data_IF_212704822530
#
_entry.id   IF_212704822530
#
_cell.length_a   1.000
_cell.length_b   1.000
_cell.length_c   1.000
_cell.angle_alpha   90.00
_cell.angle_beta   90.00
_cell.angle_gamma   90.00
#
_symmetry.space_group_name_H-M   'P 1'
#
loop_
_entity.id
_entity.type
_entity.pdbx_description
1 polymer ?
#
# COMPACT_ATOMS: atom_id res chain seq x y z
N UNK A 1 -34.93 23.06 -0.23
CA UNK A 1 -33.61 22.75 -0.12
C UNK A 1 -32.52 23.15 -1.49
N UNK A 2 -32.12 24.13 -1.28
CA UNK A 2 -30.95 24.45 -3.05
C UNK A 2 -29.83 23.95 -2.71
N UNK A 3 -29.42 23.11 -4.02
CA UNK A 3 -28.36 22.55 -4.37
C UNK A 3 -27.02 23.76 -5.03
N UNK A 4 -26.39 23.93 -3.92
CA UNK A 4 -25.34 24.86 -4.14
C UNK A 4 -24.18 24.12 -5.12
N UNK A 5 -24.24 25.15 -6.34
CA UNK A 5 -24.03 24.78 -7.72
C UNK A 5 -22.68 24.75 -8.28
N UNK A 6 -22.13 25.12 -7.46
CA UNK A 6 -20.52 24.58 -7.73
C UNK A 6 -19.67 23.24 -7.24
N UNK A 7 -20.70 22.49 -7.01
CA UNK A 7 -20.08 21.13 -6.75
C UNK A 7 -19.90 20.07 -8.15
N UNK A 8 -20.34 20.88 -8.99
CA UNK A 8 -20.72 20.32 -10.55
C UNK A 8 -19.78 20.77 -11.49
N UNK A 9 -18.89 21.85 -11.09
CA UNK A 9 -17.49 21.92 -12.15
C UNK A 9 -16.26 21.18 -11.52
N UNK A 10 -16.35 20.49 -10.74
CA UNK A 10 -15.04 19.79 -10.23
C UNK A 10 -15.00 18.66 -10.51
N UNK A 11 -16.38 17.73 -10.07
CA UNK A 11 -16.50 16.33 -11.07
C UNK A 11 -17.97 16.36 -12.17
N UNK A 12 -17.77 16.10 -13.08
CA UNK A 12 -18.98 15.93 -13.56
C UNK A 12 -19.33 14.74 -13.99
N UNK A 13 -20.21 13.91 -13.40
CA UNK A 13 -20.70 13.06 -13.30
C UNK A 13 -21.59 12.85 -14.36
N UNK A 14 -20.33 12.87 -15.76
CA UNK A 14 -21.40 11.82 -17.02
C UNK A 14 -21.96 10.74 -17.12
N UNK A 15 -23.30 10.58 -17.34
CA UNK A 15 -23.73 9.46 -17.27
C UNK A 15 -24.29 9.28 -18.91
N UNK A 16 -23.79 8.75 -19.25
CA UNK A 16 -24.53 8.47 -21.07
C UNK A 16 -25.39 7.29 -21.04
N UNK A 17 -26.85 7.78 -21.44
CA UNK A 17 -27.64 6.52 -21.80
C UNK A 17 -27.35 5.50 -22.55
N UNK A 18 -27.32 3.78 -21.66
CA UNK A 18 -26.95 2.69 -22.08
C UNK A 18 -25.57 2.82 -21.97
N UNK A 19 -24.46 3.61 -21.08
CA UNK A 19 -23.63 3.17 -20.31
C UNK A 19 -23.80 2.08 -19.00
N UNK A 20 -23.56 1.14 -18.83
CA UNK A 20 -23.68 0.64 -17.81
C UNK A 20 -22.13 1.45 -16.63
N UNK A 21 -22.68 0.53 -15.39
CA UNK A 21 -21.25 1.10 -14.63
C UNK A 21 -20.09 0.90 -14.65
N UNK A 22 -19.42 1.67 -14.89
CA UNK A 22 -17.99 1.74 -15.53
C UNK A 22 -17.24 1.54 -14.61
N UNK A 23 -16.99 0.12 -13.81
CA UNK A 23 -16.13 -0.51 -12.94
C UNK A 23 -14.70 0.10 -13.26
N UNK A 24 -14.10 1.36 -12.87
CA UNK A 24 -13.22 2.12 -13.38
C UNK A 24 -12.01 1.12 -12.40
N UNK A 25 -11.05 0.23 -13.05
CA UNK A 25 -10.47 -0.84 -12.92
C UNK A 25 -9.19 0.15 -12.15
N UNK A 26 -9.08 0.40 -10.90
CA UNK A 26 -8.35 1.73 -10.39
C UNK A 26 -6.65 0.59 -9.98
N UNK A 27 -6.32 -0.47 -11.12
CA UNK A 27 -4.74 -0.76 -10.97
C UNK A 27 -4.15 0.68 -11.09
N UNK A 28 -3.49 0.71 -9.63
CA UNK A 28 -2.35 1.80 -10.22
C UNK A 28 -1.02 1.36 -11.15
N UNK A 29 -1.31 2.17 -12.39
CA UNK A 29 -0.62 1.88 -13.41
C UNK A 29 0.75 2.72 -13.13
N UNK A 30 1.98 1.56 -12.35
CA UNK A 30 3.27 1.89 -11.52
C UNK A 30 4.16 2.12 -13.06
N UNK A 31 3.81 2.30 -14.27
CA UNK A 31 4.53 2.61 -15.36
C UNK A 31 5.34 3.84 -14.85
N UNK A 32 4.64 5.01 -14.22
CA UNK A 32 5.24 6.39 -13.80
C UNK A 32 6.24 6.01 -12.67
N UNK A 33 6.44 4.50 -12.50
CA UNK A 33 7.23 4.78 -10.60
C UNK A 33 8.32 3.58 -11.70
N UNK A 34 8.22 3.14 -12.42
CA UNK A 34 9.50 2.33 -13.38
C UNK A 34 9.72 2.87 -14.26
N UNK A 35 9.55 3.71 -14.65
CA UNK A 35 9.93 5.00 -15.53
C UNK A 35 10.60 5.91 -15.00
N UNK A 36 10.77 6.18 -13.84
CA UNK A 36 11.34 7.20 -13.23
C UNK A 36 12.99 6.79 -12.60
N UNK A 37 13.36 5.17 -13.03
CA UNK A 37 14.19 4.55 -12.80
C UNK A 37 15.43 5.13 -13.57
N UNK A 38 16.27 5.62 -13.15
CA UNK A 38 17.39 6.19 -14.13
C UNK A 38 18.19 4.76 -14.84
N UNK A 39 18.39 4.95 -16.12
CA UNK A 39 19.42 3.43 -16.69
C UNK A 39 20.83 3.33 -15.96
N UNK A 40 21.10 3.69 -14.93
CA UNK A 40 22.09 3.51 -14.37
C UNK A 40 21.61 2.94 -12.85
N UNK A 41 20.55 2.99 -12.75
CA UNK A 41 19.95 2.11 -11.43
C UNK A 41 19.52 1.14 -11.73
N UNK A 42 19.18 0.75 -12.90
CA UNK A 42 18.24 -0.55 -13.82
C UNK A 42 17.39 -0.34 -14.95
N UNK A 43 16.80 -1.63 -15.55
CA UNK A 43 16.38 -1.07 -16.72
C UNK A 43 14.89 -1.53 -16.21
N UNK A 44 13.98 -0.07 -16.39
CA UNK A 44 12.79 -0.07 -15.86
C UNK A 44 11.91 -1.22 -16.44
N UNK A 45 12.03 -2.18 -17.55
CA UNK A 45 11.19 -3.33 -17.90
C UNK A 45 11.60 -4.75 -17.05
N UNK A 46 12.82 -4.45 -16.45
CA UNK A 46 13.12 -5.54 -15.81
C UNK A 46 12.85 -5.60 -14.42
N UNK A 47 13.11 -4.06 -13.82
CA UNK A 47 12.58 -4.08 -12.44
C UNK A 47 11.03 -4.09 -12.15
N UNK A 48 10.03 -3.86 -13.23
CA UNK A 48 8.93 -3.46 -13.20
C UNK A 48 8.34 -5.61 -13.15
N UNK A 49 9.11 -6.07 -13.54
CA UNK A 49 9.06 -7.59 -13.70
C UNK A 49 9.30 -8.22 -12.13
N UNK A 50 10.32 -7.85 -11.61
CA UNK A 50 10.97 -8.41 -10.23
C UNK A 50 10.18 -7.73 -9.50
N UNK A 51 9.77 -6.69 -9.32
CA UNK A 51 9.01 -6.16 -8.54
C UNK A 51 7.47 -6.85 -8.03
N UNK A 52 7.19 -7.85 -9.35
CA UNK A 52 5.67 -8.40 -9.45
C UNK A 52 6.19 -10.16 -8.58
N UNK A 53 7.85 -10.65 -8.43
CA UNK A 53 8.16 -11.47 -7.59
C UNK A 53 7.94 -10.97 -6.17
N UNK A 54 8.72 -10.05 -5.97
CA UNK A 54 8.62 -9.47 -4.72
C UNK A 54 8.31 -8.23 -4.42
N UNK A 55 7.76 -7.15 -3.85
CA UNK A 55 8.03 -6.02 -3.76
C UNK A 55 9.00 -5.74 -2.86
N UNK A 56 9.78 -4.04 -3.33
CA UNK A 56 10.56 -3.85 -2.35
C UNK A 56 10.68 -3.58 -1.10
N UNK A 57 9.09 -3.20 -0.54
CA UNK A 57 9.34 -3.02 0.51
C UNK A 57 9.19 -4.57 1.07
N UNK A 58 8.38 -5.53 0.64
CA UNK A 58 8.99 -6.80 1.24
C UNK A 58 10.58 -7.50 0.82
N UNK A 59 10.89 -7.38 0.11
CA UNK A 59 12.55 -8.03 -0.06
C UNK A 59 13.10 -6.96 0.99
N UNK A 60 13.02 -5.90 1.51
CA UNK A 60 13.96 -4.61 2.72
C UNK A 60 12.87 -5.16 4.00
N UNK A 61 11.91 -6.27 4.04
CA UNK A 61 11.78 -6.51 4.67
C UNK A 61 12.14 -8.21 5.37
N UNK A 62 12.27 -9.05 4.00
CA UNK A 62 12.53 -10.10 4.90
C UNK A 62 14.17 -10.29 4.78
N UNK A 63 15.17 -9.24 4.51
CA UNK A 63 16.97 -8.56 4.53
C UNK A 63 16.80 -8.16 5.78
N UNK A 64 15.49 -7.12 6.63
CA UNK A 64 15.86 -6.72 8.02
C UNK A 64 15.68 -7.76 8.82
N UNK A 65 14.76 -8.77 8.46
CA UNK A 65 14.31 -9.77 9.76
C UNK A 65 15.21 -10.67 9.46
N UNK A 66 16.30 -11.19 8.47
CA UNK A 66 17.42 -12.14 8.56
C UNK A 66 18.74 -10.91 9.31
N UNK A 67 18.73 -9.93 8.79
CA UNK A 67 19.74 -9.46 10.21
C UNK A 67 19.80 -9.28 11.41
N UNK A 68 18.18 -9.14 11.60
CA UNK A 68 18.05 -9.10 13.47
C UNK A 68 17.88 -10.53 13.70
N UNK A 69 17.37 -11.76 13.02
CA UNK A 69 17.65 -12.90 13.45
C UNK A 69 19.16 -13.34 13.31
N UNK A 70 19.81 -13.22 12.56
CA UNK A 70 21.37 -13.24 12.51
C UNK A 70 21.81 -12.89 13.50
N UNK A 71 21.63 -11.50 14.11
CA UNK A 71 22.00 -10.58 15.55
C UNK A 71 21.84 -11.10 16.77
N UNK A 72 20.54 -11.73 16.62
CA UNK A 72 19.77 -12.53 18.10
C UNK A 72 21.18 -13.81 18.26
N UNK A 73 21.71 -13.93 17.49
CA UNK A 73 22.97 -15.41 17.86
C UNK A 73 24.47 -14.63 18.45
N UNK A 74 24.52 -13.38 18.26
CA UNK A 74 25.58 -12.68 18.25
C UNK A 74 25.76 -12.49 19.84
N UNK A 75 26.42 -12.50 20.39
CA UNK A 75 27.11 -12.22 22.08
C UNK A 75 26.24 -10.97 22.53
N UNK A 76 25.89 -11.06 23.79
CA UNK A 76 24.82 -9.68 24.16
C UNK A 76 25.36 -8.65 23.89
N UNK A 77 26.68 -8.49 24.51
CA UNK A 77 27.53 -7.44 24.37
C UNK A 77 28.13 -6.83 23.39
N UNK A 78 27.74 -7.84 22.31
CA UNK A 78 28.41 -7.23 20.55
C UNK A 78 26.91 -6.51 20.36
N UNK A 79 26.07 -7.06 20.30
CA UNK A 79 24.27 -7.16 20.17
C UNK A 79 23.89 -5.39 21.06
N UNK A 80 24.39 -5.24 22.59
CA UNK A 80 23.97 -4.12 22.62
C UNK A 80 24.52 -3.00 22.58
N UNK A 81 25.86 -3.06 22.15
CA UNK A 81 26.18 -1.73 21.61
C UNK A 81 26.23 -1.19 20.35
N UNK A 82 25.42 -2.21 19.45
CA UNK A 82 24.77 -1.91 18.26
C UNK A 82 24.26 -0.43 17.99
N UNK A 83 24.53 0.61 17.82
CA UNK A 83 23.14 1.60 17.35
C UNK A 83 22.92 1.50 16.33
N UNK A 84 23.67 0.62 14.83
CA UNK A 84 22.69 0.62 13.75
C UNK A 84 21.56 -0.60 14.08
N UNK A 85 21.67 -1.53 14.91
CA UNK A 85 21.26 -2.70 14.98
C UNK A 85 19.54 -2.37 15.91
N UNK A 86 20.10 -1.36 16.89
CA UNK A 86 18.95 -0.44 17.54
C UNK A 86 18.09 0.13 16.55
N UNK A 87 18.62 1.00 15.61
CA UNK A 87 17.98 1.80 14.63
C UNK A 87 16.68 1.08 13.56
N UNK A 88 17.60 -0.53 13.60
CA UNK A 88 16.98 -0.88 12.82
C UNK A 88 15.85 -1.54 13.35
N UNK A 89 15.81 -2.16 14.06
CA UNK A 89 14.53 -2.78 15.13
C UNK A 89 13.76 -1.29 15.22
N UNK A 90 14.13 0.02 15.67
CA UNK A 90 12.91 0.13 15.49
C UNK A 90 12.54 1.29 14.23
N UNK A 91 12.81 1.01 13.25
CA UNK A 91 12.55 0.98 12.06
C UNK A 91 11.81 0.03 11.60
N UNK A 92 11.79 -1.40 12.05
CA UNK A 92 11.32 -2.59 11.56
C UNK A 92 9.58 -2.18 12.39
N UNK A 93 9.78 -1.89 13.99
CA UNK A 93 8.52 -1.96 14.15
C UNK A 93 7.74 -0.77 14.15
N UNK A 94 8.51 0.95 13.52
CA UNK A 94 7.45 1.09 13.02
C UNK A 94 6.69 1.29 11.86
N UNK A 95 7.25 0.41 10.90
CA UNK A 95 6.75 -0.01 9.70
C UNK A 95 5.95 -1.29 10.11
N UNK A 96 6.14 -2.10 11.18
CA UNK A 96 4.69 -2.89 11.48
C UNK A 96 3.63 -2.23 11.85
N UNK A 97 3.69 -1.36 12.84
CA UNK A 97 2.65 -0.30 13.38
C UNK A 97 1.97 0.67 12.46
N UNK A 98 2.63 0.85 11.18
CA UNK A 98 2.39 1.55 10.29
C UNK A 98 1.17 0.39 9.53
N UNK A 99 1.37 -0.36 9.46
CA UNK A 99 0.79 -1.58 8.57
C UNK A 99 -0.62 -2.03 8.94
N UNK A 100 -0.11 -2.26 10.83
CA UNK A 100 -1.81 -2.69 11.18
C UNK A 100 -2.96 -1.45 11.33
N UNK A 101 -1.97 -0.33 11.60
CA UNK A 101 -3.32 0.79 11.65
C UNK A 101 -3.52 1.01 10.32
N UNK A 102 -3.38 0.72 9.04
CA UNK A 102 -4.05 0.56 7.75
C UNK A 102 -5.01 -0.38 7.64
N UNK A 103 -4.32 -1.61 7.67
CA UNK A 103 -5.35 -2.40 7.76
C UNK A 103 -6.71 -2.69 8.80
N UNK A 104 -6.37 -2.03 9.72
CA UNK A 104 -7.55 -2.10 10.70
C UNK A 104 -8.58 -0.96 9.89
N UNK A 105 -7.69 0.57 9.32
CA UNK A 105 -8.70 1.23 8.54
C UNK A 105 -9.49 0.53 7.54
N UNK A 106 -9.09 -0.28 6.61
CA UNK A 106 -9.43 -0.93 5.42
C UNK A 106 -10.57 -1.88 5.92
N UNK A 107 -10.04 -2.54 7.00
CA UNK A 107 -11.24 -3.33 7.78
C UNK A 107 -12.48 -2.56 7.96
N UNK A 108 -12.29 -1.46 9.01
CA UNK A 108 -13.28 -0.51 9.28
C UNK A 108 -14.38 -0.18 7.78
N UNK A 109 -13.85 0.47 6.69
CA UNK A 109 -14.31 0.75 5.28
C UNK A 109 -14.93 -0.68 4.64
N UNK A 110 -13.98 -1.37 4.93
CA UNK A 110 -14.85 -2.95 4.02
C UNK A 110 -16.36 -3.38 5.12
N UNK A 111 -16.07 -3.38 6.01
CA UNK A 111 -16.99 -3.49 6.69
C UNK A 111 -18.44 -2.65 6.60
N UNK A 112 -18.53 -0.96 6.52
CA UNK A 112 -19.26 -0.41 6.45
C UNK A 112 -19.58 -0.49 4.97
N UNK A 113 -19.06 -1.18 3.74
CA UNK A 113 -19.34 -1.16 2.47
C UNK A 113 -19.90 -2.36 2.45
N UNK A 114 -19.98 -3.46 3.48
CA UNK A 114 -21.07 -4.59 3.44
C UNK A 114 -22.52 -4.74 3.89
N UNK A 115 -22.06 -2.85 5.16
CA UNK A 115 -23.24 -3.13 5.60
C UNK A 115 -24.25 -1.95 4.66
N UNK A 116 -23.30 -1.37 4.05
CA UNK A 116 -24.58 -0.61 2.65
C UNK A 116 -24.76 -1.48 1.90
N UNK A 117 -24.30 -2.82 1.25
CA UNK A 117 -24.73 -3.67 0.21
C UNK A 117 -26.00 -4.43 0.87
N UNK A 118 -25.76 -5.16 2.68
CA UNK A 118 -26.69 -5.43 3.29
C UNK A 118 -28.14 -5.11 2.98
N UNK A 119 -28.13 -3.33 3.53
CA UNK A 119 -29.16 -2.78 3.56
C UNK A 119 -29.99 -2.62 2.03
N UNK A 120 -29.20 -2.70 0.97
CA UNK A 120 -29.29 -1.87 -0.06
C UNK A 120 -29.92 -3.75 -0.50
N UNK A 121 -29.25 -4.73 -0.45
CA UNK A 121 -30.16 -5.94 -0.66
C UNK A 121 -31.39 -6.73 -0.11
N UNK A 122 -31.43 -6.12 1.00
CA UNK A 122 -32.55 -6.52 2.00
C UNK A 122 -33.45 -5.52 1.75
N UNK A 123 -33.80 -4.69 0.69
CA UNK A 123 -34.65 -4.02 -0.06
C UNK A 123 -35.43 -4.12 -1.17
N UNK A 124 -35.36 -5.67 -1.54
CA UNK A 124 -35.65 -6.49 -2.99
C UNK A 124 -36.69 -7.45 -2.20
#
# INVERSE_FOLDING_TARGET
MAMYPWFWLWAPQLHLPFSGDVAQDIEPRLDWFFNGIRPEAGAARIEARVFDVASYGRQLGAITDALIDLAERLPADVVAGSEPLKALRVIRDRIESVKDAEYDRELVDLEARIQRLRKRGAIA
#
